data_IF_087860500229
#
_entry.id   IF_087860500229
#
_cell.length_a   1.000
_cell.length_b   1.000
_cell.length_c   1.000
_cell.angle_alpha   90.00
_cell.angle_beta   90.00
_cell.angle_gamma   90.00
#
_symmetry.space_group_name_H-M   'P 1'
#
loop_
_entity.id
_entity.type
_entity.pdbx_description
1 polymer ?
#
# COMPACT_ATOMS: atom_id res chain seq x y z
N UNK A 1 34.23 7.03 -18.33
CA UNK A 1 33.87 6.02 -16.89
C UNK A 1 32.88 6.65 -15.87
N UNK A 2 31.75 7.62 -16.63
CA UNK A 2 31.03 8.50 -15.78
C UNK A 2 29.89 7.25 -15.26
N UNK A 3 29.40 6.40 -16.21
CA UNK A 3 28.21 5.95 -15.80
C UNK A 3 28.10 4.60 -14.46
N UNK A 4 29.48 4.35 -14.04
CA UNK A 4 29.66 3.47 -13.29
C UNK A 4 29.70 3.94 -12.07
N UNK A 5 29.07 5.30 -11.41
CA UNK A 5 29.17 6.59 -10.43
C UNK A 5 27.54 6.07 -9.79
N UNK A 6 26.17 5.90 -10.43
CA UNK A 6 25.15 5.63 -10.11
C UNK A 6 24.82 4.03 -9.59
N UNK A 7 25.40 2.90 -10.52
CA UNK A 7 25.02 1.95 -10.37
C UNK A 7 24.81 1.25 -8.92
N UNK A 8 26.28 1.10 -8.22
CA UNK A 8 26.61 0.59 -6.65
C UNK A 8 25.29 0.97 -5.94
N UNK A 9 24.85 2.65 -5.89
CA UNK A 9 24.13 2.82 -4.40
C UNK A 9 22.68 2.93 -4.71
N UNK A 10 22.41 2.86 -6.24
CA UNK A 10 20.70 2.15 -6.53
C UNK A 10 20.93 0.63 -6.12
N UNK A 11 22.54 -0.10 -6.46
CA UNK A 11 22.07 -1.26 -6.24
C UNK A 11 22.03 -2.01 -4.60
N UNK A 12 22.82 -0.75 -3.88
CA UNK A 12 22.83 -0.96 -2.67
C UNK A 12 20.92 -0.73 -1.72
N UNK A 13 21.05 0.18 -2.17
CA UNK A 13 19.13 0.50 -2.15
C UNK A 13 18.67 -0.43 -2.37
N UNK A 14 18.18 -1.08 -3.38
CA UNK A 14 17.67 -2.36 -3.59
C UNK A 14 17.98 -3.50 -2.86
N UNK A 15 19.33 -4.08 -2.76
CA UNK A 15 19.10 -4.91 -1.77
C UNK A 15 18.98 -4.65 0.05
N UNK A 16 18.90 -3.33 0.03
CA UNK A 16 18.36 -2.97 1.87
C UNK A 16 16.85 -2.99 1.47
N UNK A 17 15.91 -2.62 0.40
CA UNK A 17 14.99 -3.23 0.18
C UNK A 17 14.59 -5.19 0.41
N UNK A 18 15.05 -5.71 0.06
CA UNK A 18 14.96 -6.68 0.11
C UNK A 18 15.36 -7.15 0.96
N UNK A 19 16.33 -6.70 1.91
CA UNK A 19 16.58 -7.09 3.49
C UNK A 19 15.28 -6.61 4.35
N UNK A 20 14.91 -5.78 4.10
CA UNK A 20 13.78 -4.88 5.03
C UNK A 20 12.86 -5.67 4.38
N UNK A 21 12.42 -5.99 3.65
CA UNK A 21 10.69 -6.76 3.36
C UNK A 21 10.81 -8.56 3.14
N UNK A 22 12.39 -9.17 3.56
CA UNK A 22 12.97 -10.88 3.55
C UNK A 22 11.59 -11.04 4.73
N UNK A 23 11.46 -10.74 5.78
CA UNK A 23 10.91 -11.27 6.82
C UNK A 23 9.11 -11.49 6.82
N UNK A 24 8.81 -11.04 5.67
CA UNK A 24 7.54 -10.91 5.37
C UNK A 24 7.46 -11.05 3.71
N UNK A 25 8.35 -11.07 3.49
CA UNK A 25 7.99 -11.43 1.15
C UNK A 25 7.79 -12.47 0.96
N UNK A 26 8.42 -13.68 1.39
CA UNK A 26 8.85 -15.12 0.79
C UNK A 26 8.12 -16.23 2.02
N UNK A 27 7.71 -15.44 3.25
CA UNK A 27 7.63 -16.24 4.43
C UNK A 27 6.10 -16.39 4.18
N UNK A 28 5.18 -17.43 4.80
CA UNK A 28 3.85 -17.81 4.97
C UNK A 28 3.17 -16.72 5.85
N UNK A 29 1.78 -16.94 5.33
CA UNK A 29 0.86 -16.10 6.29
C UNK A 29 1.06 -14.35 5.10
N UNK A 30 -0.01 -13.81 5.77
CA UNK A 30 -0.37 -12.36 5.05
C UNK A 30 -1.04 -11.50 6.36
N UNK A 31 -0.65 -10.27 6.28
CA UNK A 31 -1.57 -9.63 7.08
C UNK A 31 -3.30 -9.67 6.68
N UNK A 32 -3.89 -9.05 7.86
CA UNK A 32 -5.92 -9.61 7.33
C UNK A 32 -6.11 -8.95 6.28
N UNK A 33 -5.86 -7.46 6.35
CA UNK A 33 -6.68 -6.46 5.25
C UNK A 33 -6.19 -7.43 3.35
N UNK A 34 -4.65 -7.58 3.30
CA UNK A 34 -3.96 -8.11 2.38
C UNK A 34 -4.31 -8.95 2.41
N UNK A 35 -4.45 -9.96 3.37
CA UNK A 35 -5.10 -11.71 2.86
C UNK A 35 -6.36 -11.66 2.52
N UNK A 36 -7.26 -10.65 2.54
CA UNK A 36 -8.79 -10.34 2.28
C UNK A 36 -9.04 -9.67 0.79
N UNK A 37 -7.76 -8.97 0.24
CA UNK A 37 -7.77 -8.13 -0.60
C UNK A 37 -6.92 -9.24 -1.88
N UNK A 38 -5.93 -10.52 -1.75
CA UNK A 38 -5.73 -11.50 -2.22
C UNK A 38 -6.88 -12.61 -2.37
N UNK A 39 -7.69 -12.92 -1.56
CA UNK A 39 -8.97 -13.44 -1.93
C UNK A 39 -9.77 -13.10 -2.74
N UNK A 40 -10.40 -11.61 -2.70
CA UNK A 40 -11.51 -10.65 -3.81
C UNK A 40 -10.43 -11.02 -5.13
N UNK A 41 -9.36 -11.09 -5.25
CA UNK A 41 -8.84 -10.83 -6.18
C UNK A 41 -8.55 -12.25 -6.82
N UNK A 42 -7.83 -13.04 -6.55
CA UNK A 42 -8.12 -14.65 -7.10
C UNK A 42 -9.55 -14.52 -6.86
N UNK A 43 -10.90 -14.68 -6.41
CA UNK A 43 -11.80 -15.16 -6.67
C UNK A 43 -12.37 -14.55 -7.96
N UNK A 44 -12.29 -13.02 -8.33
CA UNK A 44 -12.15 -12.30 -9.58
C UNK A 44 -11.93 -12.75 -10.53
N UNK A 45 -10.31 -12.99 -10.67
CA UNK A 45 -9.56 -14.19 -11.59
C UNK A 45 -10.11 -15.20 -12.19
N UNK A 46 -10.95 -16.44 -11.10
CA UNK A 46 -11.70 -17.15 -11.31
C UNK A 46 -13.15 -17.19 -11.49
N UNK A 47 -13.73 -16.09 -11.73
CA UNK A 47 -14.55 -16.03 -12.46
C UNK A 47 -16.06 -15.26 -11.27
N UNK A 48 -15.32 -15.90 -9.56
CA UNK A 48 -16.39 -15.94 -8.65
C UNK A 48 -16.71 -14.34 -8.62
N UNK A 49 -17.50 -13.40 -8.50
CA UNK A 49 -17.74 -12.19 -8.04
C UNK A 49 -18.05 -11.41 -9.49
N UNK A 50 -17.79 -10.16 -9.33
CA UNK A 50 -18.16 -8.98 -10.38
C UNK A 50 -16.93 -7.99 -10.54
N UNK A 51 -16.62 -7.18 -10.74
CA UNK A 51 -15.75 -6.05 -10.71
C UNK A 51 -16.89 -4.90 -9.46
N UNK A 52 -18.21 -4.77 -9.34
CA UNK A 52 -18.63 -4.39 -8.92
C UNK A 52 -19.59 -5.48 -7.59
N UNK A 53 -19.07 -6.44 -7.48
CA UNK A 53 -20.22 -7.37 -6.46
C UNK A 53 -18.94 -8.40 -6.13
N UNK A 54 -17.89 -7.92 -5.72
CA UNK A 54 -16.71 -8.78 -5.34
C UNK A 54 -16.93 -9.59 -4.12
N UNK A 55 -16.65 -10.98 -4.08
CA UNK A 55 -17.33 -11.93 -3.30
C UNK A 55 -15.85 -12.64 -2.45
N UNK A 56 -15.95 -12.84 -1.06
CA UNK A 56 -15.06 -13.21 -0.52
C UNK A 56 -14.95 -14.78 -0.52
N UNK A 57 -16.23 -14.96 0.21
CA UNK A 57 -16.77 -16.78 0.32
C UNK A 57 -18.03 -16.61 0.03
N UNK A 58 -18.57 -17.93 -0.50
CA UNK A 58 -20.38 -18.04 -0.34
C UNK A 58 -21.22 -17.13 0.35
N UNK A 59 -20.27 -17.34 1.21
CA UNK A 59 -21.28 -16.45 2.48
C UNK A 59 -21.14 -14.70 2.80
N UNK A 60 -20.24 -14.38 2.12
CA UNK A 60 -20.06 -13.02 2.52
C UNK A 60 -19.55 -12.06 1.46
N UNK A 61 -20.19 -11.27 0.58
CA UNK A 61 -19.97 -10.15 -0.11
C UNK A 61 -19.42 -8.99 0.53
N UNK A 62 -17.83 -8.55 -0.26
CA UNK A 62 -17.35 -7.64 0.39
C UNK A 62 -17.52 -6.01 -0.25
N UNK A 63 -18.41 -5.50 0.51
CA UNK A 63 -18.24 -4.05 0.30
C UNK A 63 -17.43 -2.78 0.63
N UNK A 64 -16.47 -3.42 1.11
CA UNK A 64 -15.78 -2.21 1.97
C UNK A 64 -14.66 -1.57 1.62
N UNK A 65 -14.23 -1.42 -0.05
CA UNK A 65 -13.36 -0.75 -0.48
C UNK A 65 -13.55 -0.84 -2.06
N UNK A 66 -13.30 0.28 -3.01
CA UNK A 66 -13.60 0.08 -3.82
C UNK A 66 -12.67 -0.58 -5.38
N UNK A 67 -13.13 -1.14 -6.25
CA UNK A 67 -12.54 -2.84 -6.41
C UNK A 67 -11.77 -2.50 -7.73
N UNK A 68 -11.07 -1.36 -8.17
CA UNK A 68 -9.99 -1.51 -8.85
C UNK A 68 -8.92 -2.45 -8.80
N UNK A 69 -7.78 -2.00 -7.45
CA UNK A 69 -6.84 -2.76 -7.28
C UNK A 69 -7.02 -4.42 -7.37
N UNK A 70 -8.41 -4.84 -6.27
CA UNK A 70 -8.34 -6.16 -7.11
C UNK A 70 -8.45 -6.98 -8.33
N UNK A 71 -9.43 -5.96 -9.33
CA UNK A 71 -9.18 -6.08 -10.58
C UNK A 71 -7.76 -6.22 -11.29
N UNK A 72 -6.48 -5.71 -10.33
CA UNK A 72 -5.39 -5.26 -11.40
C UNK A 72 -4.38 -6.60 -10.87
N UNK A 73 -4.71 -6.85 -9.41
CA UNK A 73 -4.18 -7.80 -8.63
C UNK A 73 -4.43 -9.18 -9.59
N UNK A 74 -5.87 -9.41 -9.59
CA UNK A 74 -6.44 -10.57 -10.23
C UNK A 74 -5.62 -11.23 -11.58
N UNK A 75 -5.28 -9.96 -12.12
CA UNK A 75 -4.34 -10.21 -13.29
C UNK A 75 -2.91 -11.26 -13.13
N UNK A 76 -2.49 -11.23 -11.73
CA UNK A 76 -1.33 -11.67 -11.57
C UNK A 76 -1.89 -13.50 -11.07
N UNK A 77 -3.20 -13.67 -10.80
CA UNK A 77 -3.61 -14.35 -10.51
C UNK A 77 -3.50 -15.36 -11.41
N UNK A 78 -3.81 -15.30 -12.54
CA UNK A 78 -4.21 -16.29 -13.90
C UNK A 78 -2.62 -16.88 -14.20
N UNK A 79 -1.32 -16.24 -13.48
CA UNK A 79 -0.10 -16.87 -13.22
C UNK A 79 -0.07 -17.86 -12.18
N UNK A 80 -0.88 -17.90 -11.37
CA UNK A 80 -0.55 -18.56 -9.91
C UNK A 80 -2.19 -18.57 -8.84
N UNK A 81 -1.73 -19.38 -8.08
CA UNK A 81 -2.85 -19.09 -6.97
C UNK A 81 -2.73 -19.29 -5.31
N UNK A 82 -1.50 -18.89 -5.27
CA UNK A 82 -0.82 -18.59 -3.90
C UNK A 82 -0.70 -17.45 -3.31
N UNK A 83 -0.53 -17.22 -2.34
CA UNK A 83 -0.59 -15.90 -1.48
C UNK A 83 0.95 -15.59 -1.73
N UNK A 84 1.83 -16.09 -2.46
CA UNK A 84 2.88 -15.51 -2.96
C UNK A 84 3.01 -14.32 -4.24
N UNK A 85 1.67 -14.87 -4.45
CA UNK A 85 1.34 -14.20 -6.05
C UNK A 85 0.40 -12.79 -5.55
N UNK A 86 0.06 -12.79 -4.22
CA UNK A 86 -0.65 -11.52 -4.24
C UNK A 86 0.81 -10.05 -3.18
N UNK A 87 1.71 -11.01 -2.63
CA UNK A 87 2.99 -10.35 -1.92
C UNK A 87 3.73 -9.97 -3.62
N UNK A 88 3.58 -11.17 -4.87
CA UNK A 88 4.44 -10.47 -5.59
C UNK A 88 3.92 -8.96 -6.49
N UNK A 89 2.31 -9.15 -6.14
CA UNK A 89 2.45 -8.06 -6.87
C UNK A 89 2.13 -6.62 -6.48
N UNK A 90 1.99 -7.15 -4.73
CA UNK A 90 2.53 -5.60 -3.82
C UNK A 90 3.60 -5.00 -3.99
N UNK A 91 5.15 -6.03 -4.09
CA UNK A 91 5.70 -5.33 -3.86
C UNK A 91 6.58 -4.82 -5.83
N UNK A 92 5.75 -5.49 -6.75
CA UNK A 92 5.30 -4.77 -7.95
C UNK A 92 5.06 -3.86 -7.78
N UNK A 93 4.11 -3.25 -7.53
CA UNK A 93 3.79 -1.89 -7.05
C UNK A 93 4.59 -1.01 -6.82
N UNK A 94 5.13 -1.68 -5.69
CA UNK A 94 6.45 -0.69 -4.92
C UNK A 94 7.69 -0.10 -5.78
N UNK A 95 7.73 -1.40 -6.87
CA UNK A 95 9.17 -1.27 -7.82
C UNK A 95 8.69 0.31 -8.96
N UNK A 96 7.13 -0.33 -9.11
CA UNK A 96 6.60 0.99 -10.31
C UNK A 96 6.36 2.23 -9.55
N UNK A 97 6.37 2.07 -8.00
CA UNK A 97 6.54 3.61 -7.33
C UNK A 97 8.26 4.41 -7.53
N UNK A 98 8.81 3.38 -7.15
CA UNK A 98 9.95 3.83 -7.25
C UNK A 98 10.58 4.55 -8.54
N UNK A 99 9.98 3.70 -9.95
CA UNK A 99 9.88 4.18 -11.27
C UNK A 99 9.18 5.68 -11.21
N UNK A 100 8.19 5.82 -10.99
CA UNK A 100 6.77 6.73 -11.18
C UNK A 100 8.59 8.26 -10.28
N UNK A 101 8.88 7.13 -9.10
CA UNK A 101 9.83 8.72 -7.92
C UNK A 101 11.10 9.14 -8.83
N UNK A 102 11.11 8.25 -9.68
CA UNK A 102 12.19 8.74 -10.70
C UNK A 102 12.00 9.85 -12.15
N UNK A 103 10.71 9.28 -12.10
CA UNK A 103 10.03 10.26 -13.38
C UNK A 103 9.98 11.36 -12.74
N UNK A 104 9.21 11.47 -11.96
CA UNK A 104 9.13 12.92 -10.64
C UNK A 104 10.20 13.88 -10.48
N UNK A 105 10.96 12.90 -9.95
CA UNK A 105 12.79 13.52 -10.05
C UNK A 105 13.01 14.60 -10.95
N UNK A 106 12.94 14.10 -11.84
CA UNK A 106 13.26 14.41 -13.01
C UNK A 106 12.85 15.47 -13.80
N UNK A 107 11.52 15.44 -13.31
CA UNK A 107 10.43 16.52 -13.85
C UNK A 107 10.60 17.67 -13.02
N UNK A 108 11.34 17.47 -11.63
CA UNK A 108 11.36 18.86 -10.88
C UNK A 108 13.05 18.74 -10.67
N UNK A 109 13.34 18.79 -11.78
CA UNK A 109 15.16 18.65 -12.20
C UNK A 109 15.86 18.39 -11.60
N UNK A 110 15.47 17.35 -10.59
CA UNK A 110 16.57 16.50 -9.52
C UNK A 110 18.07 16.10 -10.46
N UNK A 111 18.91 16.17 -10.12
CA UNK A 111 20.23 15.27 -11.09
C UNK A 111 20.17 13.50 -11.14
N UNK A 112 19.91 13.14 -11.67
CA UNK A 112 19.63 11.48 -11.98
C UNK A 112 20.92 10.82 -11.24
N UNK A 113 22.22 11.31 -10.87
CA UNK A 113 22.68 10.66 -9.57
C UNK A 113 22.82 10.76 -8.45
N UNK A 114 21.83 11.88 -8.32
CA UNK A 114 21.27 11.99 -6.60
C UNK A 114 20.27 11.19 -6.25
N UNK A 115 19.48 10.09 -7.44
CA UNK A 115 18.20 9.69 -7.41
C UNK A 115 18.22 8.76 -6.46
N UNK A 116 19.27 7.90 -5.50
CA UNK A 116 19.59 7.44 -5.22
C UNK A 116 18.98 7.20 -3.84
N UNK A 117 19.60 8.50 -3.04
CA UNK A 117 19.35 9.37 -2.01
C UNK A 117 17.34 9.05 -1.25
N UNK A 118 17.05 9.25 -2.63
CA UNK A 118 15.65 9.70 -2.88
C UNK A 118 14.86 8.28 -2.59
N UNK A 119 15.60 7.40 -3.36
CA UNK A 119 14.85 5.89 -3.20
C UNK A 119 15.08 5.58 -1.18
N UNK A 120 16.47 5.51 -0.99
CA UNK A 120 16.72 5.54 0.65
C UNK A 120 16.21 6.35 1.31
N UNK A 121 15.50 7.46 1.48
CA UNK A 121 15.00 7.77 2.23
C UNK A 121 13.41 7.30 1.89
N UNK A 122 12.78 6.67 1.16
CA UNK A 122 11.87 6.66 0.78
C UNK A 122 11.82 5.27 1.80
N UNK A 123 12.36 4.51 0.87
CA UNK A 123 12.41 2.61 1.66
C UNK A 123 12.64 2.89 3.46
N UNK A 124 13.75 3.64 4.00
CA UNK A 124 14.17 3.97 5.04
C UNK A 124 12.82 4.26 6.34
N UNK A 125 11.64 4.67 5.56
CA UNK A 125 10.40 4.80 6.02
C UNK A 125 9.92 3.62 6.76
N UNK A 126 10.03 2.99 7.94
CA UNK A 126 9.38 1.36 8.52
C UNK A 126 8.23 1.23 7.74
N UNK A 127 7.22 2.09 7.77
CA UNK A 127 5.92 1.60 7.17
C UNK A 127 5.86 1.25 5.90
N UNK A 128 6.85 1.98 5.31
CA UNK A 128 7.10 2.13 3.23
C UNK A 128 7.32 0.18 3.19
N UNK A 129 8.20 -0.42 4.00
CA UNK A 129 8.49 -1.62 3.61
C UNK A 129 8.13 -2.73 4.71
N UNK A 130 7.21 -2.71 5.60
CA UNK A 130 6.56 -3.19 6.04
C UNK A 130 5.06 -3.23 5.26
N UNK A 131 4.39 -2.54 4.61
CA UNK A 131 3.76 -2.12 3.85
C UNK A 131 3.79 -2.91 2.45
N UNK A 132 4.87 -3.23 2.10
CA UNK A 132 5.54 -3.51 0.69
C UNK A 132 4.88 -4.86 0.77
N UNK A 133 4.97 -5.85 1.35
CA UNK A 133 4.35 -7.83 0.86
C UNK A 133 3.71 -7.26 1.47
N UNK A 134 2.62 -6.53 2.53
CA UNK A 134 1.59 -7.07 3.28
C UNK A 134 0.48 -7.29 1.97
N UNK A 135 0.26 -6.65 0.92
CA UNK A 135 -0.76 -6.04 0.07
C UNK A 135 -2.05 -5.24 0.34
N UNK A 136 -1.48 -4.42 0.93
CA UNK A 136 -2.32 -2.97 0.88
C UNK A 136 -2.43 -2.75 0.00
N UNK A 137 -3.71 -1.82 0.03
CA UNK A 137 -4.43 -1.17 -1.39
C UNK A 137 -3.89 0.16 -1.45
N UNK A 138 -3.21 0.68 -0.35
CA UNK A 138 -2.25 1.94 -0.39
C UNK A 138 -1.34 1.82 -1.98
N UNK A 139 -0.36 0.52 -1.60
CA UNK A 139 0.43 0.62 -2.50
C UNK A 139 -0.03 0.37 -4.36
N UNK A 140 -1.29 0.25 -4.69
CA UNK A 140 -1.60 0.73 -5.79
C UNK A 140 -1.90 2.13 -6.18
N UNK A 141 -2.83 2.37 -4.54
CA UNK A 141 -3.29 3.76 -5.05
C UNK A 141 -2.01 4.80 -5.16
N UNK A 142 -1.12 4.54 -4.60
CA UNK A 142 0.30 5.27 -4.39
C UNK A 142 0.76 5.89 -6.01
N UNK A 143 0.53 4.60 -7.00
CA UNK A 143 0.60 4.84 -8.60
C UNK A 143 0.25 5.79 -8.96
N UNK A 144 -1.25 6.16 -9.12
CA UNK A 144 -2.33 6.55 -9.57
C UNK A 144 -2.39 8.57 -8.30
N UNK A 145 -2.15 8.41 -7.88
CA UNK A 145 -1.73 9.73 -6.37
C UNK A 145 -0.19 10.13 -7.39
N UNK A 146 0.86 9.57 -7.08
CA UNK A 146 2.30 10.03 -8.06
C UNK A 146 2.11 10.44 -9.45
N UNK A 147 1.21 9.31 -10.20
CA UNK A 147 1.02 10.04 -11.68
C UNK A 147 0.30 11.20 -11.66
N UNK A 148 -0.86 11.42 -11.28
CA UNK A 148 -1.86 12.93 -11.10
C UNK A 148 -1.01 13.96 -10.40
N UNK A 149 0.24 13.70 -9.32
CA UNK A 149 1.24 14.68 -9.43
C UNK A 149 1.84 15.17 -10.21
N UNK A 150 2.82 13.95 -11.48
CA UNK A 150 3.55 13.80 -12.21
C UNK A 150 3.09 14.48 -13.52
N UNK A 151 1.97 14.22 -14.06
CA UNK A 151 1.16 15.02 -14.96
C UNK A 151 0.95 16.37 -14.68
N UNK A 152 0.38 16.45 -13.53
CA UNK A 152 0.28 18.12 -13.20
C UNK A 152 1.87 18.91 -13.05
N UNK A 153 2.72 18.43 -12.65
CA UNK A 153 3.91 19.10 -12.56
C UNK A 153 4.43 19.10 -14.17
N UNK A 154 4.10 18.03 -15.24
CA UNK A 154 4.17 17.95 -16.49
C UNK A 154 3.28 18.98 -17.29
N UNK A 155 2.16 19.58 -16.59
CA UNK A 155 1.39 20.58 -17.45
C UNK A 155 1.88 22.14 -17.28
N UNK A 156 2.81 22.33 -16.72
CA UNK A 156 3.03 23.63 -16.08
C UNK A 156 4.43 23.97 -17.32
N UNK A 157 4.94 22.98 -18.16
CA UNK A 157 6.00 23.10 -18.84
C UNK A 157 5.45 22.54 -20.40
N UNK A 158 4.35 21.88 -20.50
CA UNK A 158 4.14 21.00 -21.86
C UNK A 158 2.99 20.71 -21.78
N UNK A 159 1.68 20.67 -23.20
CA UNK A 159 0.35 20.22 -23.29
C UNK A 159 -0.42 20.28 -21.52
N UNK A 160 -0.53 21.89 -22.00
CA UNK A 160 -1.33 22.08 -20.16
C UNK A 160 -2.49 21.17 -20.13
N UNK A 161 -3.36 21.42 -21.13
CA UNK A 161 -5.02 20.89 -20.65
C UNK A 161 -5.04 19.24 -20.81
N UNK A 162 -4.48 18.40 -21.75
CA UNK A 162 -4.05 17.51 -22.17
C UNK A 162 -3.47 16.97 -20.05
N UNK A 163 -2.03 17.45 -19.94
CA UNK A 163 -1.51 16.64 -18.29
C UNK A 163 -2.34 17.37 -17.52
N UNK A 164 -3.13 18.52 -17.18
CA UNK A 164 -4.20 18.17 -16.50
C UNK A 164 -5.34 17.04 -16.84
N UNK A 165 -5.89 17.05 -17.61
CA UNK A 165 -7.00 15.85 -17.59
C UNK A 165 -6.21 14.54 -17.21
N UNK A 166 -5.33 14.56 -17.95
CA UNK A 166 -4.91 13.00 -17.03
C UNK A 166 -4.41 12.68 -15.69
N UNK A 167 -3.68 13.78 -15.18
CA UNK A 167 -4.34 14.19 -13.97
C UNK A 167 -5.22 14.06 -13.05
N UNK A 168 -6.21 14.05 -13.52
CA UNK A 168 -7.79 14.22 -13.24
C UNK A 168 -8.27 12.57 -12.79
N UNK A 169 -7.74 11.86 -14.39
CA UNK A 169 -8.48 10.70 -14.73
C UNK A 169 -7.37 9.94 -13.39
N UNK A 170 -5.93 10.12 -13.33
CA UNK A 170 -5.61 9.27 -12.59
C UNK A 170 -6.33 9.38 -11.28
N UNK A 171 -6.70 10.36 -10.83
CA UNK A 171 -7.36 10.83 -9.26
C UNK A 171 -8.79 9.83 -9.32
N UNK A 172 -9.39 9.64 -10.22
CA UNK A 172 -10.96 9.10 -10.70
C UNK A 172 -10.33 7.45 -10.19
N UNK A 173 -9.13 7.02 -10.93
CA UNK A 173 -8.21 5.43 -10.74
C UNK A 173 -7.89 5.60 -9.07
N UNK A 174 -7.70 6.68 -8.50
CA UNK A 174 -6.93 6.77 -7.22
C UNK A 174 -8.49 6.27 -6.35
N UNK A 175 -9.68 6.94 -6.46
CA UNK A 175 -10.47 6.90 -5.91
C UNK A 175 -11.06 5.13 -6.16
N UNK A 176 -11.35 4.91 -7.42
CA UNK A 176 -11.64 3.58 -7.83
C UNK A 176 -10.59 2.26 -6.73
N UNK A 177 -9.71 2.79 -6.57
CA UNK A 177 -8.48 1.74 -5.52
C UNK A 177 -8.67 1.82 -4.46
N UNK A 178 -9.14 3.13 -3.22
CA UNK A 178 -9.39 2.80 -1.86
C UNK A 178 -10.58 4.34 -1.31
N UNK A 179 -11.04 4.70 -2.78
CA UNK A 179 -11.86 5.58 -2.37
C UNK A 179 -11.38 7.25 -1.78
N UNK A 180 -11.78 8.08 -1.54
CA UNK A 180 -11.91 9.32 -1.06
C UNK A 180 -9.87 9.82 -0.48
N UNK A 181 -9.38 8.96 0.29
CA UNK A 181 -8.17 9.23 1.07
C UNK A 181 -7.26 9.21 -0.38
N UNK A 182 -7.31 8.54 -1.42
CA UNK A 182 -6.38 8.80 -3.19
C UNK A 182 -6.70 10.40 -3.73
N UNK A 183 -7.90 11.24 -3.55
CA UNK A 183 -7.74 12.33 -3.58
C UNK A 183 -6.94 13.93 -3.46
N UNK A 184 -6.36 13.54 -2.34
CA UNK A 184 -5.08 14.83 -2.04
C UNK A 184 -4.56 15.61 -2.86
N UNK A 185 -4.13 14.95 -4.14
CA UNK A 185 -3.14 15.47 -4.89
C UNK A 185 -3.74 16.84 -5.78
N UNK A 186 -5.48 16.58 -5.69
CA UNK A 186 -6.88 17.56 -5.99
C UNK A 186 -6.11 19.26 -5.54
N UNK A 187 -5.44 19.36 -4.33
CA UNK A 187 -5.26 20.22 -3.85
C UNK A 187 -3.68 20.84 -4.40
N UNK A 188 -2.75 20.11 -4.96
CA UNK A 188 -1.52 20.19 -5.51
C UNK A 188 -1.85 21.35 -6.50
N UNK A 189 -2.43 21.94 -7.93
CA UNK A 189 -2.57 22.87 -8.40
C UNK A 189 -2.47 24.59 -7.25
N UNK A 190 -3.56 24.52 -6.50
CA UNK A 190 -3.53 25.13 -5.04
C UNK A 190 -2.32 26.04 -4.46
N UNK A 191 -1.94 24.13 -3.72
CA UNK A 191 -0.74 24.64 -3.28
C UNK A 191 0.44 25.40 -4.33
N UNK A 192 0.78 24.42 -5.26
CA UNK A 192 2.29 24.79 -6.17
C UNK A 192 1.66 26.61 -6.78
N UNK A 193 0.74 27.07 -6.68
CA UNK A 193 0.12 28.19 -7.04
C UNK A 193 0.78 29.21 -5.28
N UNK A 194 0.04 29.09 -4.36
CA UNK A 194 0.67 29.56 -3.45
C UNK A 194 2.19 29.47 -2.96
N UNK A 195 2.80 28.54 -3.19
CA UNK A 195 4.31 27.78 -2.48
C UNK A 195 5.27 28.47 -3.98
N UNK A 196 4.98 28.21 -4.99
CA UNK A 196 6.14 28.30 -5.75
C UNK A 196 6.17 29.58 -6.66
N UNK A 197 4.59 29.88 -6.88
CA UNK A 197 4.13 31.10 -7.70
C UNK A 197 4.52 31.45 -8.94
N UNK A 198 4.71 30.37 -9.72
CA UNK A 198 4.40 30.27 -11.23
C UNK A 198 3.28 30.15 -12.06
N UNK A 199 2.30 30.06 -11.18
CA UNK A 199 1.03 29.60 -11.78
C UNK A 199 -0.14 31.08 -10.96
N UNK A 200 -1.42 31.44 -11.73
CA UNK A 200 -2.46 32.76 -11.42
C UNK A 200 -3.05 31.73 -11.20
N UNK A 201 -3.77 32.72 -9.98
CA UNK A 201 -5.40 31.58 -9.29
C UNK A 201 -6.08 31.51 -9.73
N UNK A 202 -6.34 32.22 -11.15
CA UNK A 202 -7.54 32.15 -11.90
C UNK A 202 -7.20 30.46 -12.93
N UNK A 203 -5.80 30.15 -13.04
CA UNK A 203 -5.38 29.13 -13.47
C UNK A 203 -5.30 27.78 -12.15
N UNK A 204 -4.96 28.00 -11.41
CA UNK A 204 -4.54 27.18 -10.47
C UNK A 204 -6.05 26.60 -9.91
N UNK A 205 -7.30 27.56 -10.26
CA UNK A 205 -8.19 27.14 -9.42
C UNK A 205 -9.09 25.98 -11.20
N UNK A 206 -9.12 26.68 -12.24
CA UNK A 206 -9.35 26.10 -13.60
C UNK A 206 -9.04 24.53 -13.40
N UNK A 207 -7.06 24.33 -13.29
CA UNK A 207 -6.85 23.04 -13.31
C UNK A 207 -7.42 21.86 -12.20
N UNK A 208 -7.89 22.70 -10.88
CA UNK A 208 -8.54 21.92 -9.51
C UNK A 208 -9.76 21.69 -10.13
N UNK A 209 -10.18 22.69 -10.61
CA UNK A 209 -11.84 22.21 -11.14
C UNK A 209 -11.67 21.26 -12.50
N UNK A 210 -10.89 21.19 -13.20
CA UNK A 210 -10.88 20.40 -14.40
C UNK A 210 -10.64 18.58 -13.79
N UNK A 211 -9.76 19.07 -13.07
CA UNK A 211 -9.31 17.61 -12.32
C UNK A 211 -10.48 17.19 -11.45
N UNK A 212 -11.00 17.80 -10.76
CA UNK A 212 -12.53 17.67 -10.34
C UNK A 212 -13.46 16.88 -11.14
N UNK A 213 -13.31 17.78 -11.63
CA UNK A 213 -14.17 17.31 -13.42
C UNK A 213 -14.37 16.14 -13.59
N UNK A 214 -13.51 15.47 -13.78
CA UNK A 214 -12.92 14.36 -14.05
C UNK A 214 -12.56 13.06 -13.24
N UNK A 215 -13.38 13.49 -12.16
CA UNK A 215 -13.23 12.43 -10.86
C UNK A 215 -15.16 12.59 -10.82
N UNK A 216 -15.74 13.89 -11.11
CA UNK A 216 -17.26 13.74 -10.86
C UNK A 216 -17.77 13.00 -11.98
N UNK A 217 -17.51 13.34 -13.28
CA UNK A 217 -18.18 12.91 -14.25
C UNK A 217 -18.15 11.27 -14.82
N UNK A 218 -17.32 10.44 -14.64
CA UNK A 218 -16.87 8.98 -14.90
C UNK A 218 -18.13 8.56 -13.37
N UNK A 219 -17.59 8.94 -11.59
CA UNK A 219 -18.09 8.57 -10.62
C UNK A 219 -19.85 9.10 -11.00
N UNK A 220 -20.56 10.27 -11.35
CA UNK A 220 -21.65 9.92 -11.67
C UNK A 220 -22.24 9.72 -13.24
N UNK A 221 -21.57 9.40 -13.96
CA UNK A 221 -22.04 8.18 -15.04
C UNK A 221 -22.13 7.08 -14.61
N UNK A 222 -21.34 6.05 -13.90
CA UNK A 222 -21.36 5.09 -13.60
C UNK A 222 -22.36 5.13 -11.98
N UNK A 223 -22.84 5.97 -11.29
CA UNK A 223 -23.89 5.81 -10.37
C UNK A 223 -25.07 6.07 -11.34
N UNK A 224 -25.34 6.33 -12.36
CA UNK A 224 -26.62 6.52 -13.14
C UNK A 224 -26.93 5.61 -14.15
N UNK A 225 -26.01 4.90 -14.61
CA UNK A 225 -26.28 4.30 -15.74
C UNK A 225 -25.41 2.58 -15.47
N UNK A 226 -24.84 2.31 -14.09
CA UNK A 226 -24.92 1.22 -13.64
C UNK A 226 -25.44 0.91 -12.59
N UNK A 227 -26.45 -0.19 -12.45
CA UNK A 227 -26.77 -0.54 -11.13
C UNK A 227 -26.13 -1.22 -10.49
N UNK A 228 -25.24 -1.77 -10.49
CA UNK A 228 -24.29 -2.81 -9.62
C UNK A 228 -23.32 -1.64 -9.09
N UNK A 229 -22.66 -0.27 -9.94
CA UNK A 229 -22.16 0.34 -9.48
C UNK A 229 -22.73 1.31 -8.62
N UNK A 230 -24.22 1.69 -8.77
CA UNK A 230 -24.83 2.04 -7.88
C UNK A 230 -25.40 1.87 -6.52
N UNK A 231 -25.80 0.44 -6.70
CA UNK A 231 -25.15 -0.42 -5.17
C UNK A 231 -24.15 -0.62 -4.62
N UNK A 232 -22.92 -0.58 -4.78
CA UNK A 232 -21.65 -0.42 -4.51
C UNK A 232 -21.60 0.98 -3.95
N UNK A 233 -21.51 1.70 -4.63
CA UNK A 233 -21.76 3.24 -3.81
C UNK A 233 -22.27 3.23 -2.94
N UNK A 234 -23.44 2.90 -2.77
CA UNK A 234 -24.78 3.10 -1.77
C UNK A 234 -23.78 2.00 -0.45
N UNK A 235 -23.91 1.36 -0.20
CA UNK A 235 -23.13 0.21 0.31
C UNK A 235 -22.01 0.74 1.18
N UNK A 236 -21.05 0.86 0.31
CA UNK A 236 -19.31 1.83 0.38
C UNK A 236 -20.00 3.21 1.25
N UNK A 237 -20.55 4.01 1.02
CA UNK A 237 -20.64 5.37 1.46
C UNK A 237 -21.60 4.65 2.88
N UNK A 238 -22.62 3.80 3.30
CA UNK A 238 -23.16 3.87 4.12
C UNK A 238 -22.33 2.85 5.09
N UNK A 239 -22.11 1.81 5.03
CA UNK A 239 -21.28 0.56 5.43
C UNK A 239 -19.97 1.06 6.01
N UNK A 240 -19.03 1.64 5.16
CA UNK A 240 -17.81 2.00 5.39
C UNK A 240 -17.09 3.28 5.86
N UNK A 241 -18.09 4.25 4.89
CA UNK A 241 -17.62 5.39 4.92
C UNK A 241 -18.23 5.67 6.20
N UNK A 242 -19.59 6.11 6.49
CA UNK A 242 -20.31 6.66 7.30
C UNK A 242 -20.05 6.11 9.02
N UNK A 243 -20.12 4.77 8.74
CA UNK A 243 -20.10 3.41 10.12
C UNK A 243 -18.42 4.39 10.48
N UNK A 244 -17.84 4.55 9.79
CA UNK A 244 -16.43 4.73 10.15
C UNK A 244 -15.68 5.76 10.82
N UNK A 245 -16.79 6.92 10.14
CA UNK A 245 -16.58 8.13 10.74
C UNK A 245 -17.66 7.78 12.33
N UNK A 246 -18.57 7.37 12.20
CA UNK A 246 -19.33 7.36 13.65
C UNK A 246 -19.68 6.87 14.63
N UNK A 247 -18.72 4.88 14.30
CA UNK A 247 -19.00 4.32 15.05
C UNK A 247 -17.40 3.19 15.57
N UNK A 248 -16.86 3.55 14.36
CA UNK A 248 -15.31 2.82 14.40
C UNK A 248 -14.18 3.45 14.88
N UNK A 249 -14.14 3.46 16.40
CA UNK A 249 -12.94 3.82 16.75
C UNK A 249 -11.58 2.67 16.87
N UNK A 250 -10.34 3.46 16.43
CA UNK A 250 -8.96 2.47 16.93
C UNK A 250 -8.28 3.04 17.02
N UNK A 251 -8.13 4.16 17.93
CA UNK A 251 -6.92 5.39 18.03
C UNK A 251 -8.07 6.13 19.40
N UNK A 252 -6.97 6.59 19.96
CA UNK A 252 -7.71 7.80 21.37
C UNK A 252 -8.10 9.01 20.91
N UNK A 253 -7.10 9.76 20.09
CA UNK A 253 -6.84 11.18 20.07
C UNK A 253 -6.92 11.11 18.12
N UNK A 254 -7.60 12.10 17.44
CA UNK A 254 -7.51 12.44 16.01
C UNK A 254 -6.04 12.71 15.96
N UNK A 255 -5.49 13.08 16.47
CA UNK A 255 -3.83 13.25 16.02
C UNK A 255 -2.98 12.53 16.31
N UNK A 256 -3.50 11.01 15.94
CA UNK A 256 -2.58 9.73 16.59
C UNK A 256 -1.81 9.82 14.87
N UNK A 257 -3.10 9.89 14.09
CA UNK A 257 -2.19 9.55 12.55
C UNK A 257 -0.81 10.69 12.03
N UNK A 258 -1.08 11.89 13.22
CA UNK A 258 0.23 12.85 12.52
C UNK A 258 1.25 12.98 13.44
N UNK A 259 0.81 12.30 14.54
CA UNK A 259 2.13 11.89 15.72
C UNK A 259 2.92 10.20 14.78
N UNK A 260 2.29 9.42 14.10
CA UNK A 260 2.69 8.32 13.56
C UNK A 260 3.33 8.63 12.16
N UNK A 261 3.08 9.61 11.32
CA UNK A 261 3.75 10.15 9.75
C UNK A 261 4.98 10.84 10.75
N UNK A 262 5.06 11.93 11.80
CA UNK A 262 6.35 11.68 12.54
C UNK A 262 7.43 10.66 12.92
N UNK A 263 6.77 10.01 13.74
CA UNK A 263 7.28 8.52 14.31
C UNK A 263 7.92 8.21 13.04
N UNK A 264 7.20 7.65 11.58
CA UNK A 264 8.14 6.74 10.67
C UNK A 264 8.69 8.03 9.70
N UNK A 265 8.89 9.04 9.86
CA UNK A 265 9.47 10.06 9.48
C UNK A 265 10.75 10.24 9.87
N UNK A 266 11.23 9.83 11.16
CA UNK A 266 12.64 9.70 11.78
C UNK A 266 13.45 9.60 11.64
N UNK A 267 13.54 8.53 11.01
CA UNK A 267 14.39 7.11 10.53
C UNK A 267 15.01 8.23 9.05
N UNK A 268 14.35 8.35 8.16
CA UNK A 268 14.44 9.57 7.29
C UNK A 268 14.86 10.81 7.27
N UNK A 269 14.50 11.60 8.42
CA UNK A 269 15.26 12.52 8.67
C UNK A 269 16.29 12.27 9.60
N UNK A 270 16.78 11.88 9.96
CA UNK A 270 18.13 11.21 11.12
C UNK A 270 18.81 11.11 9.51
N UNK A 271 18.86 10.28 8.77
CA UNK A 271 19.24 10.09 7.14
C UNK A 271 19.52 11.80 6.71
N UNK A 272 18.40 12.60 6.94
CA UNK A 272 19.03 13.93 6.43
C UNK A 272 19.25 14.84 7.18
N UNK A 273 20.31 14.58 8.50
CA UNK A 273 20.54 15.00 9.23
C UNK A 273 22.48 14.98 9.16
N UNK A 274 22.08 13.50 9.44
CA UNK A 274 23.82 12.76 8.96
C UNK A 274 24.32 13.34 7.45
N UNK A 275 23.40 13.46 6.24
CA UNK A 275 23.78 14.24 5.39
C UNK A 275 24.19 15.53 5.34
N UNK A 276 23.18 16.65 6.12
CA UNK A 276 23.51 17.99 6.62
C UNK A 276 24.69 17.93 7.49
N UNK A 277 25.24 16.84 8.62
CA UNK A 277 26.39 17.14 9.28
C UNK A 277 27.56 16.71 8.75
N UNK A 278 27.56 15.94 7.57
CA UNK A 278 28.94 15.05 7.06
C UNK A 278 29.10 16.58 5.89
N UNK A 279 28.03 17.10 5.37
CA UNK A 279 28.28 18.35 5.11
C UNK A 279 28.77 19.90 5.52
N UNK A 280 28.43 20.06 6.37
CA UNK A 280 29.42 20.84 7.53
C UNK A 280 30.64 20.63 7.96
N UNK A 281 30.50 19.69 8.21
CA UNK A 281 31.97 18.56 8.24
C UNK A 281 33.16 19.06 7.29
N UNK A 282 32.49 19.20 6.04
CA UNK A 282 33.08 19.46 4.66
C UNK A 282 33.86 20.78 4.42
N UNK A 283 32.89 21.57 5.43
CA UNK A 283 33.08 23.20 4.93
C UNK A 283 32.43 23.56 3.44
N UNK A 284 31.54 22.31 3.07
CA UNK A 284 30.55 22.77 1.94
C UNK A 284 29.00 23.29 2.37
N UNK A 285 28.49 23.53 3.02
CA UNK A 285 27.30 24.15 3.60
C UNK A 285 27.66 26.26 2.85
N UNK A 286 27.18 26.03 1.42
CA UNK A 286 27.17 27.47 1.21
C UNK A 286 25.48 27.23 0.67
N UNK A 287 24.90 27.85 1.15
CA UNK A 287 23.39 27.99 1.35
C UNK A 287 22.62 26.79 0.40
N UNK A 288 22.31 25.80 1.14
CA UNK A 288 21.85 24.76 0.02
C UNK A 288 20.46 25.21 -0.50
N UNK A 289 19.78 26.25 -0.28
CA UNK A 289 18.39 26.28 -0.62
C UNK A 289 18.55 27.48 -1.40
N UNK A 290 18.69 27.30 -3.21
CA UNK A 290 18.23 27.75 -4.34
C UNK A 290 16.48 28.10 -4.01
N UNK A 291 16.11 29.47 -4.19
CA UNK A 291 14.96 29.86 -3.68
C UNK A 291 13.86 28.86 -4.65
N UNK A 292 13.81 28.35 -6.05
CA UNK A 292 13.25 27.37 -6.57
C UNK A 292 12.73 26.28 -5.85
N UNK A 293 13.96 25.52 -5.39
CA UNK A 293 14.21 24.25 -5.05
C UNK A 293 13.31 23.91 -3.34
N UNK A 294 13.53 25.12 -2.37
CA UNK A 294 13.07 25.53 -1.93
C UNK A 294 12.03 25.72 -1.52
N UNK A 295 11.38 26.28 -2.27
CA UNK A 295 9.50 26.42 -3.26
C UNK A 295 8.59 25.28 -3.09
N UNK A 296 9.81 24.71 -3.76
CA UNK A 296 8.86 23.29 -4.50
C UNK A 296 9.24 22.29 -3.02
N UNK A 297 10.42 22.39 -2.61
CA UNK A 297 10.46 21.60 -1.49
C UNK A 297 8.99 21.23 -0.25
N UNK A 298 8.39 23.16 -0.03
CA UNK A 298 7.34 23.62 0.91
C UNK A 298 6.01 22.72 0.22
N UNK A 299 6.48 23.58 -1.59
CA UNK A 299 4.81 22.90 -1.81
C UNK A 299 4.60 20.96 -1.63
N UNK A 300 5.82 20.30 -2.29
CA UNK A 300 5.54 18.89 -1.67
C UNK A 300 5.09 18.54 -0.12
N UNK A 301 6.30 19.25 0.62
CA UNK A 301 5.49 19.12 2.11
C UNK A 301 4.01 19.51 2.37
N UNK A 302 3.67 20.33 1.87
CA UNK A 302 2.01 20.92 2.37
C UNK A 302 1.56 19.90 1.31
N UNK A 303 1.81 19.50 0.20
CA UNK A 303 0.52 17.99 -0.12
C UNK A 303 1.01 17.42 0.45
N UNK A 304 2.33 16.90 1.17
CA UNK A 304 1.73 15.56 2.29
C UNK A 304 1.32 16.11 3.44
N UNK A 305 1.18 16.97 3.89
CA UNK A 305 0.03 17.55 4.85
C UNK A 305 -1.21 17.06 4.39
N UNK A 306 -1.92 17.51 2.77
CA UNK A 306 -2.77 17.62 2.43
C UNK A 306 -3.70 16.11 2.58
N UNK A 307 -2.40 15.25 2.47
CA UNK A 307 -3.00 13.87 2.20
C UNK A 307 -2.86 12.77 4.14
N UNK A 308 -1.84 13.50 4.68
CA UNK A 308 -2.41 13.18 6.37
C UNK A 308 -3.47 13.84 6.78
N UNK A 309 -3.68 15.64 6.98
CA UNK A 309 -4.99 15.83 7.77
C UNK A 309 -5.96 15.69 7.92
N UNK A 310 -6.89 14.65 6.55
CA UNK A 310 -7.87 15.18 6.43
C UNK A 310 -8.60 13.45 7.14
N UNK A 311 -7.56 12.57 7.36
CA UNK A 311 -7.40 11.72 8.24
C UNK A 311 -7.91 11.91 9.45
N UNK A 312 -7.63 13.03 10.26
CA UNK A 312 -8.15 12.89 11.30
C UNK A 312 -9.54 13.40 11.42
N UNK A 313 -10.12 13.31 10.65
CA UNK A 313 -11.95 13.92 11.12
C UNK A 313 -12.40 12.53 11.71
N UNK A 314 -11.81 11.05 11.24
CA UNK A 314 -12.43 9.85 11.53
C UNK A 314 -11.42 9.47 13.06
N UNK A 315 -12.09 8.69 13.92
CA UNK A 315 -10.77 8.18 14.70
C UNK A 315 -10.77 6.53 14.29
N UNK A 316 -11.02 6.24 13.15
CA UNK A 316 -10.84 4.75 12.29
C UNK A 316 -9.25 5.26 11.59
N UNK A 317 -8.36 5.40 12.52
CA UNK A 317 -6.88 5.51 11.82
C UNK A 317 -6.28 4.36 11.85
N UNK A 318 -5.66 3.99 10.64
CA UNK A 318 -4.55 2.83 10.88
C UNK A 318 -3.24 3.77 10.18
N UNK A 319 -1.97 3.24 10.45
CA UNK A 319 -0.69 4.04 9.90
C UNK A 319 -0.54 3.80 8.96
N UNK A 320 -0.83 2.66 7.93
CA UNK A 320 -0.75 1.92 6.62
C UNK A 320 -1.98 3.58 5.64
N UNK A 321 -2.28 4.09 5.99
CA UNK A 321 -3.14 4.77 5.76
C UNK A 321 -2.25 6.29 4.91
N UNK A 322 -1.23 6.30 5.65
CA UNK A 322 -0.09 7.56 5.21
C UNK A 322 0.51 6.88 4.53
N UNK A 323 0.72 5.77 4.12
CA UNK A 323 2.14 5.17 3.16
C UNK A 323 2.14 5.79 1.58
N UNK A 324 0.74 6.73 1.73
CA UNK A 324 1.05 6.90 -0.06
C UNK A 324 1.40 8.19 -0.14
N UNK A 325 2.03 9.14 1.07
CA UNK A 325 2.29 10.22 1.04
C UNK A 325 4.33 10.37 1.07
N UNK A 326 4.50 9.10 1.29
CA UNK A 326 6.27 9.33 1.74
C UNK A 326 6.73 8.86 0.39
N UNK A 327 6.60 8.55 -0.57
CA UNK A 327 6.95 9.05 -2.26
C UNK A 327 7.51 10.79 -2.55
N UNK A 328 6.32 11.50 -1.85
CA UNK A 328 6.04 12.91 -2.35
C UNK A 328 7.47 13.38 -1.16
N UNK A 329 6.97 12.83 0.40
CA UNK A 329 7.75 13.14 1.41
C UNK A 329 9.69 13.38 0.95
N UNK A 330 9.84 12.01 0.54
CA UNK A 330 11.10 11.23 0.20
C UNK A 330 11.93 12.32 -0.94
N UNK A 331 10.79 12.52 -2.15
CA UNK A 331 11.30 13.84 -2.94
C UNK A 331 11.24 15.03 -2.34
N UNK A 332 10.65 15.48 -1.57
CA UNK A 332 10.61 16.80 -0.84
C UNK A 332 12.04 16.87 -0.12
N UNK A 333 11.80 15.87 0.60
CA UNK A 333 13.62 15.83 1.50
C UNK A 333 14.48 15.93 0.35
N UNK A 334 14.65 14.94 -0.72
CA UNK A 334 15.67 14.55 -1.67
C UNK A 334 16.21 15.68 -2.71
N UNK A 335 14.82 16.82 -2.76
CA UNK A 335 15.15 18.45 -3.45
C UNK A 335 15.93 19.38 -2.30
N UNK A 336 15.56 18.82 -0.87
CA UNK A 336 16.09 20.09 0.36
C UNK A 336 17.67 19.47 0.04
N UNK A 337 18.22 18.33 0.09
CA UNK A 337 19.67 17.80 0.72
C UNK A 337 20.46 17.27 -0.88
N UNK A 338 19.31 17.92 -1.90
CA UNK A 338 20.57 17.38 -3.71
C UNK A 338 21.95 18.34 -3.37
N UNK A 339 21.87 19.78 -2.92
CA UNK A 339 23.12 20.28 -3.46
C UNK A 339 24.44 19.72 -2.61
N UNK A 340 23.54 19.32 -1.55
CA UNK A 340 24.76 18.75 -0.44
C UNK A 340 25.68 17.37 -1.00
N UNK A 341 24.76 16.46 -1.52
CA UNK A 341 25.14 15.31 -2.23
C UNK A 341 26.37 15.37 -3.26
N UNK A 342 26.81 16.03 -3.70
CA UNK A 342 27.46 16.08 -5.13
C UNK A 342 28.42 16.06 -4.28
N UNK A 343 29.56 16.61 -3.58
CA UNK A 343 30.57 16.32 -2.58
C UNK A 343 30.75 15.05 -2.06
N UNK A 344 29.87 14.56 -1.33
CA UNK A 344 30.16 13.31 -1.06
C UNK A 344 29.78 12.33 -2.25
N UNK A 345 28.97 12.45 -2.97
CA UNK A 345 28.95 11.16 -4.11
C UNK A 345 30.57 11.45 -5.12
N UNK A 346 31.27 12.54 -5.24
CA UNK A 346 32.45 12.83 -5.95
C UNK A 346 33.93 12.43 -5.45
N UNK A 347 33.55 12.13 -4.12
CA UNK A 347 34.62 11.52 -3.21
C UNK A 347 34.79 9.99 -3.02
N UNK A 348 36.50 9.49 -3.63
CA UNK A 348 36.97 8.72 -3.77
C UNK A 348 36.35 7.23 -2.75
N UNK A 349 36.63 7.48 -1.53
CA UNK A 349 36.31 7.02 -0.24
C UNK A 349 34.63 6.51 -1.01
N UNK A 350 33.81 7.30 -0.93
CA UNK A 350 32.82 6.53 -0.68
C UNK A 350 32.31 6.07 -2.01
N UNK A 351 32.88 5.96 -3.53
CA UNK A 351 32.55 4.87 -4.57
C UNK A 351 33.63 3.97 -4.37
N UNK A 352 34.64 3.88 -3.62
CA UNK A 352 34.90 2.42 -3.14
C UNK A 352 34.07 1.81 -1.89
N UNK A 353 33.47 2.56 -1.15
CA UNK A 353 32.95 1.90 0.14
C UNK A 353 31.63 1.63 -0.74
N UNK A 354 30.82 2.43 -1.74
CA UNK A 354 29.33 2.24 -2.31
C UNK A 354 29.69 0.79 -2.94
N UNK A 355 30.63 0.25 -3.71
CA UNK A 355 30.85 -0.79 -4.35
C UNK A 355 30.92 -1.95 -3.76
N UNK A 356 31.58 -2.19 -2.69
CA UNK A 356 32.06 -3.10 -1.45
C UNK A 356 30.52 -3.09 -0.88
N UNK A 357 29.91 -2.30 0.14
CA UNK A 357 28.27 -2.67 0.88
C UNK A 357 27.60 -3.00 -0.25
N UNK A 358 27.64 -2.66 -1.42
CA UNK A 358 26.32 -3.10 -2.31
C UNK A 358 26.10 -4.51 -2.85
N UNK A 359 27.48 -5.08 -2.78
CA UNK A 359 27.34 -6.39 -3.45
C UNK A 359 27.64 -7.08 -1.72
N UNK A 360 28.05 -6.89 -0.99
CA UNK A 360 27.50 -7.32 0.41
C UNK A 360 25.70 -7.13 0.99
N UNK A 361 25.32 -6.29 0.58
CA UNK A 361 23.85 -6.11 0.96
C UNK A 361 23.08 -7.03 0.04
N UNK A 362 23.68 -6.83 -1.46
CA UNK A 362 22.77 -7.50 -2.22
C UNK A 362 22.99 -9.23 -1.41
N UNK A 363 23.94 -9.67 -1.40
CA UNK A 363 24.52 -11.00 -0.91
C UNK A 363 23.70 -11.72 0.29
N UNK A 364 23.46 -10.53 1.15
CA UNK A 364 22.73 -10.55 2.49
C UNK A 364 21.10 -10.68 1.89
N UNK A 365 21.06 -9.59 1.59
CA UNK A 365 19.55 -9.69 0.75
C UNK A 365 18.89 -11.41 0.28
N UNK A 366 19.59 -11.61 -1.30
CA UNK A 366 19.55 -13.00 -1.28
C UNK A 366 19.31 -14.19 0.00
N UNK A 367 20.43 -14.32 0.65
CA UNK A 367 20.53 -15.06 1.69
C UNK A 367 19.39 -14.94 2.46
N UNK A 368 18.82 -14.28 3.32
CA UNK A 368 17.77 -13.49 3.88
C UNK A 368 16.46 -13.86 3.34
N UNK A 369 15.79 -13.62 2.03
CA UNK A 369 15.06 -13.83 1.43
C UNK A 369 14.86 -15.80 1.78
N UNK A 370 16.04 -16.47 1.35
CA UNK A 370 16.00 -17.53 0.86
C UNK A 370 15.64 -17.93 2.68
N UNK A 371 16.06 -17.90 3.47
CA UNK A 371 16.22 -18.16 4.83
C UNK A 371 14.98 -18.25 5.17
N UNK A 372 13.97 -17.27 4.73
CA UNK A 372 12.69 -16.84 5.55
C UNK A 372 11.59 -17.67 4.15
N UNK A 373 12.43 -18.34 3.35
CA UNK A 373 11.15 -18.80 2.18
C UNK A 373 10.62 -19.78 2.32
N UNK A 374 8.90 -19.90 2.62
CA UNK A 374 8.44 -21.15 3.13
C UNK A 374 8.44 -21.21 4.53
N UNK A 375 8.90 -20.57 5.37
CA UNK A 375 9.16 -20.59 6.82
C UNK A 375 7.55 -19.38 7.24
N UNK A 376 6.99 -20.36 8.36
CA UNK A 376 5.70 -19.10 8.66
C UNK A 376 6.23 -18.40 9.44
N UNK A 377 5.66 -16.93 9.38
CA UNK A 377 5.73 -16.03 9.33
C UNK A 377 4.25 -15.60 10.27
N UNK A 378 3.35 -15.55 9.68
CA UNK A 378 1.77 -14.63 10.13
C UNK A 378 1.25 -15.88 10.96
N UNK A 379 0.45 -15.99 11.46
CA UNK A 379 -0.90 -16.93 11.58
C UNK A 379 -1.15 -18.28 11.64
N UNK A 380 0.96 -18.63 12.14
CA UNK A 380 1.36 -20.19 11.74
C UNK A 380 0.32 -21.57 12.50
N UNK A 381 0.34 -20.81 13.97
CA UNK A 381 -0.72 -21.89 14.44
C UNK A 381 -1.90 -22.10 13.87
N UNK A 382 -2.94 -21.30 13.59
CA UNK A 382 -3.88 -20.98 12.83
C UNK A 382 -4.11 -21.16 11.47
N UNK A 383 -2.86 -21.39 10.64
CA UNK A 383 -2.39 -21.56 9.04
C UNK A 383 -2.57 -23.33 9.30
N UNK A 384 -1.80 -23.68 10.21
CA UNK A 384 -1.44 -25.06 10.70
C UNK A 384 -2.95 -26.24 10.74
N UNK A 385 -4.06 -25.41 11.54
CA UNK A 385 -4.92 -26.01 11.72
C UNK A 385 -6.00 -25.61 10.58
N UNK A 386 -5.85 -24.55 9.81
CA UNK A 386 -7.12 -24.42 9.03
C UNK A 386 -6.75 -25.29 7.67
N UNK A 387 -5.21 -25.50 7.52
CA UNK A 387 -4.81 -26.86 6.12
C UNK A 387 -5.22 -28.05 7.15
N UNK A 388 -5.10 -28.68 8.07
CA UNK A 388 -5.41 -30.01 8.96
C UNK A 388 -7.15 -29.92 9.01
N UNK A 389 -7.53 -29.15 9.17
CA UNK A 389 -8.94 -29.00 9.08
C UNK A 389 -9.46 -28.71 7.44
N UNK A 390 -8.98 -28.17 6.57
CA UNK A 390 -9.29 -27.98 5.22
C UNK A 390 -9.05 -29.66 4.44
N UNK A 391 -7.89 -30.44 5.04
CA UNK A 391 -7.65 -31.64 4.20
C UNK A 391 -8.71 -33.12 4.49
N UNK A 392 -9.98 -32.52 5.64
CA UNK A 392 -10.76 -33.58 5.78
C UNK A 392 -11.99 -32.65 4.95
N UNK A 393 -11.99 -31.68 5.16
CA UNK A 393 -13.34 -31.36 4.39
C UNK A 393 -13.49 -31.27 2.56
N UNK A 394 -14.43 -31.63 1.79
CA UNK A 394 -14.23 -31.42 0.59
C UNK A 394 -13.87 -29.78 0.30
N UNK A 395 -13.68 -29.75 -1.23
CA UNK A 395 -13.70 -28.01 -1.96
C UNK A 395 -15.09 -27.99 -2.06
N UNK A 396 -15.33 -26.41 -1.84
CA UNK A 396 -16.63 -25.79 -1.95
C UNK A 396 -17.67 -26.48 -0.92
N UNK A 397 -17.27 -26.52 0.09
CA UNK A 397 -17.87 -27.15 1.44
C UNK A 397 -18.41 -25.47 2.27
N UNK A 398 -19.89 -25.50 2.68
CA UNK A 398 -19.95 -24.45 3.57
C UNK A 398 -19.93 -25.11 5.06
N UNK A 399 -19.48 -24.80 6.10
CA UNK A 399 -19.16 -25.44 7.35
C UNK A 399 -19.57 -24.90 7.86
N UNK A 400 -20.40 -24.90 9.34
CA UNK A 400 -20.38 -24.43 10.60
C UNK A 400 -19.50 -23.76 11.32
N UNK A 401 -19.66 -22.51 11.96
CA UNK A 401 -18.61 -22.07 12.61
C UNK A 401 -19.29 -21.85 14.36
N UNK A 402 -18.71 -21.84 15.18
CA UNK A 402 -18.94 -21.69 16.41
C UNK A 402 -19.11 -20.11 16.53
N UNK A 403 -19.95 -19.27 17.12
CA UNK A 403 -19.73 -17.79 17.23
C UNK A 403 -18.33 -16.86 17.69
N UNK A 404 -17.78 -17.63 18.71
CA UNK A 404 -16.54 -17.13 19.87
C UNK A 404 -15.71 -17.44 18.60
N UNK A 405 -15.19 -18.11 17.59
CA UNK A 405 -14.62 -17.64 16.49
C UNK A 405 -14.51 -16.70 15.28
N UNK A 406 -15.94 -15.76 15.32
CA UNK A 406 -16.26 -15.23 14.85
C UNK A 406 -14.81 -13.84 15.04
N UNK A 407 -13.74 -13.76 16.18
CA UNK A 407 -12.95 -12.95 16.86
C UNK A 407 -11.62 -13.24 15.77
N UNK A 408 -11.46 -14.17 15.05
CA UNK A 408 -10.56 -14.56 14.08
C UNK A 408 -10.68 -14.39 13.27
N UNK A 409 -10.61 -13.16 12.58
CA UNK A 409 -11.06 -12.22 11.30
C UNK A 409 -10.33 -12.84 9.88
N UNK A 410 -8.96 -13.18 10.09
CA UNK A 410 -8.57 -14.00 8.95
C UNK A 410 -8.56 -15.46 8.46
N UNK A 411 -9.30 -16.27 9.68
CA UNK A 411 -9.97 -17.41 9.22
C UNK A 411 -10.77 -17.47 8.32
N UNK A 412 -11.85 -16.69 7.51
CA UNK A 412 -12.93 -17.27 6.91
C UNK A 412 -12.23 -16.75 5.46
N UNK A 413 -11.26 -15.90 5.12
CA UNK A 413 -10.79 -15.89 4.20
C UNK A 413 -9.50 -16.83 3.70
N UNK A 414 -8.69 -16.80 4.94
CA UNK A 414 -7.88 -18.50 4.99
C UNK A 414 -8.33 -19.54 4.36
N UNK A 415 -9.90 -20.52 5.03
CA UNK A 415 -10.23 -21.47 4.23
C UNK A 415 -10.53 -20.95 3.10
N UNK A 416 -11.12 -19.77 2.77
CA UNK A 416 -11.51 -19.90 1.30
C UNK A 416 -10.58 -19.66 0.49
N UNK A 417 -9.47 -18.85 0.70
CA UNK A 417 -8.30 -19.06 -0.04
C UNK A 417 -7.74 -20.28 -0.37
N UNK A 418 -7.28 -21.35 0.77
CA UNK A 418 -6.97 -22.33 0.58
C UNK A 418 -7.76 -23.48 -0.01
N UNK A 419 -8.97 -23.47 -0.20
CA UNK A 419 -9.75 -24.60 -0.47
C UNK A 419 -11.52 -24.64 -0.62
N UNK A 420 -11.31 -23.21 -0.44
CA UNK A 420 -13.18 -22.54 -1.46
C UNK A 420 -13.88 -23.12 -0.04
N UNK A 421 -13.48 -23.12 1.32
CA UNK A 421 -14.35 -23.55 2.09
C UNK A 421 -14.91 -21.96 2.79
N UNK A 422 -16.39 -22.17 2.97
CA UNK A 422 -17.31 -21.14 3.52
C UNK A 422 -17.47 -21.41 5.04
N UNK A 423 -17.50 -20.09 5.58
CA UNK A 423 -17.89 -20.51 7.17
C UNK A 423 -19.39 -20.07 7.37
N UNK A 424 -19.76 -20.21 8.11
CA UNK A 424 -21.28 -20.50 8.28
C UNK A 424 -21.44 -20.03 9.84
N UNK A 425 -21.51 -18.90 10.65
CA UNK A 425 -21.47 -18.71 12.02
C UNK A 425 -23.45 -19.08 12.61
N UNK A 426 -23.90 -18.95 12.06
CA UNK A 426 -25.58 -18.57 12.00
C UNK A 426 -26.33 -20.08 12.40
N UNK A 427 -25.77 -20.88 11.69
CA UNK A 427 -26.50 -22.75 11.59
C UNK A 427 -25.64 -23.72 11.73
N UNK A 428 -26.00 -24.59 11.67
CA UNK A 428 -25.35 -25.79 12.03
C UNK A 428 -25.56 -26.94 10.68
N UNK A 429 -24.62 -27.41 10.60
CA UNK A 429 -24.27 -28.24 9.10
C UNK A 429 -23.42 -29.59 9.65
N UNK A 430 -23.41 -30.46 8.43
CA UNK A 430 -22.78 -31.72 8.39
C UNK A 430 -21.36 -31.51 9.12
N UNK A 431 -20.32 -30.60 8.68
CA UNK A 431 -19.14 -29.81 9.65
C UNK A 431 -19.17 -28.96 10.16
N UNK A 432 -18.60 -29.16 11.45
CA UNK A 432 -18.41 -27.75 12.65
C UNK A 432 -16.74 -27.75 12.93
N UNK A 433 -17.23 -26.55 13.02
CA UNK A 433 -15.56 -25.75 13.21
C UNK A 433 -15.34 -25.37 14.42
N UNK A 434 -14.76 -25.79 15.66
CA UNK A 434 -15.07 -25.27 17.23
C UNK A 434 -13.43 -24.71 17.67
N UNK A 435 -13.67 -24.15 18.50
CA UNK A 435 -12.06 -23.80 19.55
C UNK A 435 -11.96 -24.74 20.44
N UNK A 436 -10.22 -25.37 20.30
CA UNK A 436 -9.82 -26.11 21.06
C UNK A 436 -10.43 -27.35 22.00
N UNK A 437 -11.00 -26.60 22.56
CA UNK A 437 -11.34 -27.29 24.31
C UNK A 437 -12.69 -26.89 24.26
N UNK A 438 -13.64 -26.71 22.97
CA UNK A 438 -15.32 -27.02 22.79
C UNK A 438 -15.77 -28.46 22.80
N UNK A 439 -16.91 -28.40 23.43
CA UNK A 439 -17.35 -29.84 23.67
C UNK A 439 -18.03 -30.13 21.93
N UNK A 440 -18.53 -31.14 21.48
CA UNK A 440 -19.20 -31.12 19.60
C UNK A 440 -20.48 -30.65 20.37
N UNK A 441 -21.08 -29.84 19.00
CA UNK A 441 -22.28 -28.94 19.28
C UNK A 441 -23.77 -30.20 19.66
N UNK A 442 -23.68 -31.58 19.22
CA UNK A 442 -24.60 -32.63 20.47
C UNK A 442 -23.82 -34.00 20.23
N UNK A 443 -24.34 -34.87 20.35
CA UNK A 443 -23.46 -36.53 20.69
C UNK A 443 -23.56 -36.95 19.15
N UNK A 444 -24.40 -36.44 18.25
CA UNK A 444 -24.59 -36.86 17.03
C UNK A 444 -22.96 -36.73 16.22
N UNK A 445 -22.17 -35.88 16.70
CA UNK A 445 -20.67 -35.34 16.25
C UNK A 445 -19.75 -36.11 16.77
N UNK A 446 -19.12 -36.39 15.52
CA UNK A 446 -17.30 -37.10 15.85
C UNK A 446 -16.39 -35.93 15.89
N UNK A 447 -15.54 -35.81 16.50
CA UNK A 447 -14.18 -35.48 16.36
C UNK A 447 -13.34 -35.80 15.23
N UNK A 448 -13.16 -34.88 14.38
CA UNK A 448 -12.35 -35.72 12.54
C UNK A 448 -10.71 -35.31 12.47
N UNK A 449 -10.61 -33.99 13.47
CA UNK A 449 -9.22 -33.14 13.43
C UNK A 449 -8.98 -32.69 14.52
N UNK A 450 -8.03 -32.54 15.56
CA UNK A 450 -7.88 -31.24 16.46
C UNK A 450 -6.26 -30.95 16.52
N UNK A 451 -6.47 -29.71 16.22
CA UNK A 451 -5.05 -28.71 15.84
C UNK A 451 -5.02 -28.16 17.37
N UNK A 452 -4.06 -26.57 17.30
CA UNK A 452 -3.43 -25.98 18.27
C UNK A 452 -4.67 -25.47 18.67
N UNK A 453 -5.14 -25.05 17.84
CA UNK A 453 -6.71 -23.66 18.34
C UNK A 453 -7.92 -24.30 17.85
N UNK A 454 -8.03 -24.85 16.67
CA UNK A 454 -9.25 -25.26 16.25
C UNK A 454 -9.99 -27.01 16.16
N UNK A 455 -10.95 -27.27 16.43
CA UNK A 455 -11.32 -28.82 16.03
C UNK A 455 -12.00 -28.78 15.15
N UNK A 456 -12.45 -29.72 14.78
CA UNK A 456 -13.50 -30.32 13.76
C UNK A 456 -13.91 -31.25 13.49
N UNK A 457 -15.08 -30.89 13.96
CA UNK A 457 -16.54 -32.35 13.72
C UNK A 457 -16.91 -32.82 12.49
N UNK A 458 -17.32 -33.54 12.65
CA UNK A 458 -18.51 -34.37 11.16
C UNK A 458 -19.45 -34.92 12.26
N UNK A 459 -20.77 -34.67 11.54
CA UNK A 459 -22.20 -35.30 12.29
C UNK A 459 -22.21 -36.39 11.15
N UNK A 460 -22.39 -37.70 12.18
CA UNK A 460 -22.56 -39.14 11.89
C UNK A 460 -24.21 -39.51 11.39
N UNK A 461 -24.09 -39.86 9.94
CA UNK A 461 -25.33 -39.82 9.48
C UNK A 461 -26.63 -41.11 10.21
#
# INVERSE_FOLDING_TARGET
>A
MKQSSLFFPILFVIGLFFILISPHFLSDGMFLDGLWYATLSKNLAEGFGSFWVPRLTQTYNAWGQPPLAYLLESVFFHFGKSLYVAKIYSVFTCLCTGVLMFLTWKEVGGKRENFWMVLLLWIATPLVSWCAPENVLENTMVLFTLLSVLFYLRSLRKNHILNVVLAGIMLFLALLTKGFTGLYPLAFPVIHMLFVRKTTPPRALADTLIMLACVLLPVTALYLFSPEAKLFMQNYLSEQLLTSLKYIQTVNTRFDIVLQFFTQALLPLAIVGVVVVVAWMQKTLHNPFRDTNRRLTWALLALVLAGVLPIMISLKQRGFYIVTVFPLFALAAGIAIEPLLENIRTSPVFTKISKGISVVVLMAAIALNIHFAGKAGRDENLLADIRLASSQVPEDTILSADKTLYTLWSMPAYFYFEKKISLDFDSVREWHLDGINAAPPDSSYLLCAKGSLLQLFRKQD
#
